data_IF_595031428020
#
_entry.id   IF_595031428020
#
_cell.length_a   1.000
_cell.length_b   1.000
_cell.length_c   1.000
_cell.angle_alpha   90.00
_cell.angle_beta   90.00
_cell.angle_gamma   90.00
#
_symmetry.space_group_name_H-M   'P 1'
#
loop_
_entity.id
_entity.type
_entity.pdbx_description
1 polymer ?
#
# COMPACT_ATOMS: atom_id res chain seq x y z
N UNK A 1 52.31 -4.48 37.26
CA UNK A 1 52.00 -5.42 36.00
C UNK A 1 50.57 -6.11 35.99
N UNK A 2 49.40 -5.62 35.79
CA UNK A 2 47.80 -5.31 35.94
C UNK A 2 47.87 -4.40 34.85
N UNK A 3 47.24 -4.49 33.51
CA UNK A 3 46.07 -5.68 32.84
C UNK A 3 46.05 -5.56 31.43
N UNK A 4 45.43 -6.68 30.97
CA UNK A 4 45.02 -6.77 29.54
C UNK A 4 43.81 -7.52 29.12
N UNK A 5 42.95 -7.86 30.17
CA UNK A 5 41.86 -9.37 30.27
C UNK A 5 40.56 -8.35 30.30
N UNK A 6 40.55 -6.97 30.30
CA UNK A 6 39.08 -6.51 30.49
C UNK A 6 38.42 -5.90 29.26
N UNK A 7 39.46 -5.36 28.49
CA UNK A 7 39.03 -5.30 26.93
C UNK A 7 38.49 -6.22 26.21
N UNK A 8 38.53 -7.75 26.21
CA UNK A 8 37.95 -8.40 25.50
C UNK A 8 36.82 -8.85 25.74
N UNK A 9 35.69 -8.74 26.60
CA UNK A 9 34.37 -8.57 27.36
C UNK A 9 33.68 -7.59 26.81
N UNK A 10 34.49 -6.23 26.80
CA UNK A 10 33.77 -5.32 26.40
C UNK A 10 33.14 -5.06 25.01
N UNK A 11 34.42 -5.83 24.13
CA UNK A 11 33.84 -5.60 22.69
C UNK A 11 32.79 -7.10 21.73
N UNK A 12 33.41 -7.81 22.85
CA UNK A 12 32.37 -9.04 22.28
C UNK A 12 30.90 -8.63 23.15
N UNK A 13 30.77 -7.64 23.59
CA UNK A 13 29.32 -7.38 23.96
C UNK A 13 28.20 -6.53 23.04
N UNK A 14 29.40 -5.16 22.90
CA UNK A 14 28.89 -4.44 21.54
C UNK A 14 28.33 -5.01 20.37
N UNK A 15 29.54 -6.66 20.07
CA UNK A 15 29.24 -6.76 18.25
C UNK A 15 27.64 -7.79 18.55
N UNK A 16 27.32 -8.42 19.92
CA UNK A 16 26.23 -9.53 20.22
C UNK A 16 24.76 -7.68 20.40
N UNK A 17 25.05 -7.09 20.61
CA UNK A 17 24.33 -5.89 20.60
C UNK A 17 23.45 -5.49 18.68
N UNK A 18 24.74 -5.25 18.11
CA UNK A 18 24.52 -4.98 17.56
C UNK A 18 23.81 -5.83 16.36
N UNK A 19 24.25 -7.19 16.40
CA UNK A 19 23.60 -8.21 15.60
C UNK A 19 22.02 -8.39 15.95
N UNK A 20 21.84 -8.42 17.45
CA UNK A 20 20.80 -8.32 17.74
C UNK A 20 19.49 -7.21 17.16
N UNK A 21 19.96 -5.41 17.25
CA UNK A 21 19.33 -4.36 16.58
C UNK A 21 19.43 -4.90 15.43
N UNK A 22 20.14 -5.02 14.53
CA UNK A 22 20.15 -5.26 12.80
C UNK A 22 18.99 -6.44 12.20
N UNK A 23 18.95 -7.62 13.05
CA UNK A 23 17.62 -8.16 12.88
C UNK A 23 16.48 -7.59 13.20
N UNK A 24 16.24 -7.25 14.13
CA UNK A 24 14.85 -6.68 14.13
C UNK A 24 14.08 -5.46 12.99
N UNK A 25 15.03 -4.53 12.67
CA UNK A 25 15.61 -3.64 11.69
C UNK A 25 14.79 -4.03 10.10
N UNK A 26 15.48 -5.65 10.21
CA UNK A 26 15.60 -6.27 9.11
C UNK A 26 13.78 -7.27 8.94
N UNK A 27 13.16 -7.16 10.21
CA UNK A 27 11.92 -7.54 9.60
C UNK A 27 11.00 -6.85 9.73
N UNK A 28 11.25 -5.29 10.41
CA UNK A 28 10.26 -4.19 10.26
C UNK A 28 10.15 -3.80 8.33
N UNK A 29 11.81 -3.91 8.32
CA UNK A 29 11.86 -3.36 6.73
C UNK A 29 11.44 -4.56 5.96
N UNK A 30 10.73 -5.93 5.98
CA UNK A 30 10.38 -6.70 5.31
C UNK A 30 9.22 -6.73 5.43
N UNK A 31 8.06 -6.45 6.84
CA UNK A 31 6.72 -6.41 6.94
C UNK A 31 6.58 -4.90 6.02
N UNK A 32 7.16 -3.84 5.99
CA UNK A 32 6.52 -2.99 5.18
C UNK A 32 6.49 -3.17 3.99
N UNK A 33 7.91 -3.73 3.41
CA UNK A 33 7.84 -4.56 2.18
C UNK A 33 6.63 -5.00 1.43
N UNK A 34 6.36 -6.19 2.34
CA UNK A 34 5.17 -7.34 1.75
C UNK A 34 3.57 -6.23 2.13
N UNK A 35 3.66 -5.22 3.23
CA UNK A 35 2.67 -4.38 3.52
C UNK A 35 2.29 -3.55 1.96
N UNK A 36 3.25 -2.69 1.33
CA UNK A 36 3.73 -2.14 0.03
C UNK A 36 3.57 -3.33 -1.19
N UNK A 37 4.06 -4.57 -1.03
CA UNK A 37 3.67 -5.41 -1.85
C UNK A 37 1.81 -5.63 -2.36
N UNK A 38 1.19 -5.90 -0.95
CA UNK A 38 -0.19 -6.05 -1.45
C UNK A 38 -0.89 -4.45 -1.80
N UNK A 39 -0.50 -3.24 -1.24
CA UNK A 39 -1.12 -2.21 -1.74
C UNK A 39 -0.93 -2.11 -3.15
N UNK A 40 0.20 -2.35 -3.53
CA UNK A 40 0.78 -2.70 -5.31
C UNK A 40 0.02 -3.13 -6.19
N UNK A 41 -0.82 -4.63 -5.57
CA UNK A 41 -1.79 -5.93 -6.10
C UNK A 41 -2.56 -5.27 -6.51
N UNK A 42 -3.68 -4.19 -5.31
CA UNK A 42 -4.98 -4.06 -5.47
C UNK A 42 -4.95 -2.69 -6.31
N UNK A 43 -4.06 -1.69 -6.38
CA UNK A 43 -3.84 -0.49 -6.78
C UNK A 43 -3.75 -1.03 -8.54
N UNK A 44 -3.08 -1.80 -9.02
CA UNK A 44 -2.83 -2.56 -10.14
C UNK A 44 -4.39 -3.19 -10.14
N UNK A 45 -4.86 -4.03 -10.01
CA UNK A 45 -6.39 -4.82 -10.42
C UNK A 45 -7.32 -3.50 -10.26
N UNK A 46 -7.13 -2.38 -9.04
CA UNK A 46 -8.33 -1.98 -9.81
C UNK A 46 -8.24 -0.56 -10.67
N UNK A 47 -6.29 -0.30 -11.27
CA UNK A 47 -6.21 0.14 -12.75
C UNK A 47 -6.74 -0.80 -13.69
N UNK A 48 -6.81 -2.00 -13.90
CA UNK A 48 -7.13 -2.54 -14.76
C UNK A 48 -9.00 -2.83 -14.84
N UNK A 49 -9.78 -2.80 -13.53
CA UNK A 49 -10.72 -2.80 -13.47
C UNK A 49 -11.29 -1.36 -14.43
N UNK A 50 -10.82 -0.64 -13.86
CA UNK A 50 -11.31 1.46 -14.50
C UNK A 50 -10.85 1.25 -15.69
N UNK A 51 -9.44 1.03 -16.43
CA UNK A 51 -9.14 0.74 -17.69
C UNK A 51 -10.56 0.30 -18.54
N UNK A 52 -10.89 -0.95 -18.26
CA UNK A 52 -11.82 -1.98 -18.62
C UNK A 52 -13.45 -1.60 -19.18
N UNK A 53 -13.43 -0.30 -17.59
CA UNK A 53 -14.46 0.38 -17.84
C UNK A 53 -14.95 1.36 -18.61
N UNK A 54 -13.27 1.59 -18.59
CA UNK A 54 -13.17 3.42 -20.11
C UNK A 54 -13.47 2.40 -20.80
N UNK A 55 -12.96 1.52 -21.62
CA UNK A 55 -12.92 0.91 -22.59
C UNK A 55 -13.99 0.29 -23.11
N UNK A 56 -15.05 -0.19 -21.92
CA UNK A 56 -16.83 -0.22 -22.17
C UNK A 56 -17.34 0.85 -23.01
N UNK A 57 -16.84 2.22 -21.89
CA UNK A 57 -17.78 3.36 -22.13
C UNK A 57 -17.11 4.13 -23.42
N UNK A 58 -16.16 3.88 -23.93
CA UNK A 58 -15.69 4.53 -25.75
C UNK A 58 -16.15 3.41 -26.54
N UNK A 59 -16.20 2.19 -26.01
CA UNK A 59 -17.24 1.13 -27.10
C UNK A 59 -18.66 1.24 -27.27
N UNK A 60 -19.34 1.90 -25.96
CA UNK A 60 -20.88 1.95 -25.75
C UNK A 60 -21.42 3.70 -27.03
N UNK A 61 -20.09 4.42 -27.26
CA UNK A 61 -20.09 5.32 -28.13
C UNK A 61 -20.19 5.04 -29.46
N UNK A 62 -20.19 4.18 -29.76
CA UNK A 62 -20.45 3.67 -31.29
C UNK A 62 -21.74 3.14 -31.86
N UNK A 63 -22.07 3.83 -32.58
CA UNK A 63 -23.99 3.86 -32.65
C UNK A 63 -24.20 2.51 -33.01
N UNK A 64 -23.26 1.59 -34.15
CA UNK A 64 -24.06 0.62 -34.40
C UNK A 64 -23.71 -0.87 -32.96
N UNK A 65 -22.42 -0.64 -32.65
CA UNK A 65 -22.04 -1.61 -31.44
C UNK A 65 -21.38 -2.03 -32.27
N UNK A 66 -19.45 -1.63 -31.31
CA UNK A 66 -18.56 -2.61 -32.40
C UNK A 66 -18.61 -3.38 -32.97
N UNK A 67 -19.21 -4.91 -32.81
CA UNK A 67 -19.59 -6.13 -32.90
C UNK A 67 -20.80 -6.52 -33.04
N UNK A 68 -21.68 -5.06 -34.05
CA UNK A 68 -23.00 -5.66 -34.23
C UNK A 68 -23.95 -6.05 -33.31
N UNK A 69 -24.69 -6.43 -33.50
CA UNK A 69 -26.54 -6.98 -32.85
C UNK A 69 -26.48 -8.27 -32.73
N UNK A 70 -26.94 -9.09 -31.70
CA UNK A 70 -26.71 -10.18 -31.50
C UNK A 70 -26.13 -10.88 -30.30
N UNK A 71 -26.64 -12.30 -30.16
CA UNK A 71 -25.80 -12.86 -28.44
C UNK A 71 -24.96 -13.27 -28.61
N UNK A 72 -24.04 -13.13 -29.72
CA UNK A 72 -22.68 -13.21 -29.64
C UNK A 72 -21.41 -11.68 -29.38
N UNK A 73 -22.46 -10.44 -29.41
CA UNK A 73 -21.71 -9.20 -29.52
C UNK A 73 -21.57 -9.27 -28.08
N UNK A 74 -21.94 -9.25 -26.98
CA UNK A 74 -21.90 -9.00 -25.22
C UNK A 74 -20.58 -9.92 -24.89
N UNK A 75 -20.55 -11.11 -25.37
CA UNK A 75 -19.22 -11.28 -25.28
C UNK A 75 -18.44 -11.16 -26.19
N UNK A 76 -17.90 -10.94 -27.22
CA UNK A 76 -16.89 -10.47 -27.69
C UNK A 76 -16.60 -9.00 -26.99
N UNK A 77 -17.60 -8.16 -27.11
CA UNK A 77 -17.20 -7.05 -26.18
C UNK A 77 -16.99 -7.02 -24.82
N UNK A 78 -17.26 -7.76 -23.78
CA UNK A 78 -16.86 -8.01 -22.37
C UNK A 78 -15.16 -8.70 -22.80
N UNK A 79 -14.55 -9.40 -23.91
CA UNK A 79 -13.50 -10.06 -23.45
C UNK A 79 -12.65 -8.63 -24.22
N UNK A 80 -13.19 -8.37 -25.28
CA UNK A 80 -12.38 -6.72 -25.94
C UNK A 80 -12.10 -5.74 -24.49
N UNK A 81 -13.46 -5.68 -24.11
CA UNK A 81 -13.16 -4.75 -23.17
C UNK A 81 -12.30 -4.82 -21.70
N UNK A 82 -11.98 -6.30 -21.49
CA UNK A 82 -11.17 -6.54 -20.33
C UNK A 82 -9.77 -6.85 -21.23
N UNK A 83 -9.32 -7.14 -22.34
CA UNK A 83 -7.48 -7.31 -23.18
C UNK A 83 -7.92 -6.00 -23.36
N UNK A 84 -8.31 -5.32 -24.26
CA UNK A 84 -7.72 -3.93 -23.92
C UNK A 84 -7.60 -2.50 -22.78
N UNK A 85 -8.28 -3.22 -21.56
CA UNK A 85 -8.30 -2.71 -20.43
C UNK A 85 -7.08 -3.25 -19.46
N UNK A 86 -6.52 -4.64 -19.46
CA UNK A 86 -5.62 -4.85 -19.29
C UNK A 86 -4.58 -4.58 -19.69
N UNK A 87 -4.41 -4.47 -21.07
CA UNK A 87 -3.48 -4.03 -21.80
C UNK A 87 -3.15 -2.86 -21.50
N UNK A 88 -3.99 -1.90 -21.39
CA UNK A 88 -3.88 -0.55 -21.12
C UNK A 88 -3.79 0.09 -19.41
N UNK A 89 -3.79 -0.68 -18.63
CA UNK A 89 -3.25 -0.81 -17.07
C UNK A 89 -1.91 -1.37 -17.21
N UNK A 90 -1.51 -2.70 -17.92
CA UNK A 90 -0.47 -3.18 -17.70
C UNK A 90 0.85 -1.86 -17.89
N UNK A 91 0.62 -1.07 -19.39
CA UNK A 91 1.17 0.13 -19.90
C UNK A 91 1.50 1.48 -18.36
N UNK A 92 0.96 1.06 -17.21
CA UNK A 92 0.77 2.23 -16.13
C UNK A 92 0.12 3.60 -17.48
N UNK A 93 -0.52 3.96 -18.04
CA UNK A 93 -0.80 5.01 -18.43
C UNK A 93 -1.45 5.55 -18.02
N UNK A 94 -2.34 5.39 -16.94
CA UNK A 94 -3.60 6.27 -16.26
C UNK A 94 -2.51 6.39 -14.69
N UNK A 95 -1.74 5.50 -14.47
CA UNK A 95 -0.96 5.56 -13.36
C UNK A 95 -2.04 6.06 -11.90
N UNK A 96 -3.38 5.10 -12.28
CA UNK A 96 -3.97 5.12 -10.99
C UNK A 96 -3.60 4.29 -9.92
N UNK A 97 -2.87 3.57 -10.21
CA UNK A 97 -1.60 2.51 -9.05
C UNK A 97 -0.89 3.48 -8.42
N UNK A 98 -0.05 4.63 -8.75
CA UNK A 98 0.74 5.57 -8.37
C UNK A 98 -0.33 6.73 -7.31
N UNK A 99 -1.25 6.96 -8.56
CA UNK A 99 -2.34 7.91 -7.17
C UNK A 99 -2.81 7.42 -5.84
N UNK A 100 -2.73 5.72 -5.84
CA UNK A 100 -3.57 5.29 -4.69
C UNK A 100 -2.64 5.15 -3.92
N UNK A 101 -1.33 5.10 -4.18
CA UNK A 101 -0.35 4.62 -3.48
C UNK A 101 -0.21 6.35 -2.72
N UNK A 102 0.20 7.26 -3.14
CA UNK A 102 0.43 8.18 -2.70
C UNK A 102 -1.16 8.80 -1.97
N UNK A 103 -2.56 8.56 -2.16
CA UNK A 103 -3.28 9.15 -1.26
C UNK A 103 -3.70 7.96 -0.06
N UNK A 104 -3.26 6.91 -0.05
CA UNK A 104 -3.34 6.25 0.98
C UNK A 104 -2.36 5.74 1.78
N UNK A 105 -2.85 6.24 3.34
CA UNK A 105 -1.40 6.60 4.57
C UNK A 105 -0.64 5.18 4.65
N UNK A 106 0.80 5.27 4.20
CA UNK A 106 1.63 4.55 4.01
C UNK A 106 2.29 3.31 5.87
N UNK A 107 0.83 3.30 6.32
CA UNK A 107 1.03 3.04 7.88
C UNK A 107 -0.11 2.24 8.85
N UNK A 108 -1.55 2.80 8.44
CA UNK A 108 -2.39 2.35 9.23
C UNK A 108 -3.47 1.50 8.06
N UNK A 109 -2.94 0.32 8.44
CA UNK A 109 -3.89 -0.75 8.32
C UNK A 109 -5.09 -0.46 9.18
N UNK A 110 -5.80 -0.14 8.68
CA UNK A 110 -7.05 0.11 9.62
C UNK A 110 -7.83 -1.55 9.70
N UNK A 111 -7.16 -2.25 11.15
CA UNK A 111 -7.60 -3.49 11.24
C UNK A 111 -8.81 -3.88 11.34
N UNK A 112 -9.07 -4.95 10.49
CA UNK A 112 -10.76 -5.48 10.60
C UNK A 112 -11.20 -5.19 11.74
N UNK A 113 -10.58 -5.45 12.95
CA UNK A 113 -11.08 -4.94 14.22
C UNK A 113 -11.40 -3.77 14.41
N UNK A 114 -10.75 -2.54 13.85
CA UNK A 114 -10.91 -1.38 14.22
C UNK A 114 -12.72 -1.20 12.98
N UNK A 115 -12.39 -1.95 11.65
CA UNK A 115 -13.24 -1.57 10.69
C UNK A 115 -15.05 -2.39 11.30
N UNK A 116 -14.84 -3.69 12.09
CA UNK A 116 -15.84 -3.78 12.95
C UNK A 116 -16.14 -3.54 13.97
N UNK A 117 -15.69 -2.62 14.81
CA UNK A 117 -15.84 -1.96 15.79
C UNK A 117 -16.74 -0.78 15.37
N UNK A 118 -16.38 0.29 14.22
CA UNK A 118 -17.17 0.84 13.48
C UNK A 118 -18.35 1.01 13.66
N UNK A 119 -18.75 -0.51 12.53
CA UNK A 119 -19.86 -0.98 11.90
C UNK A 119 -20.72 -1.04 13.13
N UNK A 120 -20.06 -1.66 14.33
CA UNK A 120 -20.63 -1.70 15.93
C UNK A 120 -21.42 -0.45 16.62
N UNK A 121 -20.73 0.45 16.48
CA UNK A 121 -20.98 1.65 17.00
C UNK A 121 -20.38 1.80 18.39
N UNK A 122 -18.96 1.26 19.05
CA UNK A 122 -18.56 1.37 19.47
C UNK A 122 -17.12 2.22 19.63
N UNK A 123 -16.96 3.14 19.98
CA UNK A 123 -15.95 4.12 19.98
C UNK A 123 -14.54 3.45 20.12
N UNK A 124 -13.81 3.90 19.11
CA UNK A 124 -12.59 3.96 19.20
C UNK A 124 -11.68 3.65 20.38
N UNK A 125 -11.40 3.00 20.93
CA UNK A 125 -10.44 2.85 22.42
C UNK A 125 -9.66 3.77 22.25
N UNK A 126 -9.77 5.10 23.36
CA UNK A 126 -9.36 6.16 23.37
C UNK A 126 -7.28 6.46 23.44
N UNK A 127 -6.64 6.27 22.56
CA UNK A 127 -5.14 6.59 22.59
C UNK A 127 -4.99 7.34 23.72
N UNK A 128 -3.95 6.57 24.64
CA UNK A 128 -3.35 7.24 25.77
C UNK A 128 -2.86 8.51 25.35
N UNK A 129 -3.30 9.70 25.88
CA UNK A 129 -2.68 10.62 25.78
C UNK A 129 -1.24 10.76 24.70
N UNK A 130 -1.71 11.51 23.35
CA UNK A 130 -0.70 12.36 22.65
C UNK A 130 -0.22 13.58 23.52
N UNK A 131 1.12 12.80 23.98
CA UNK A 131 2.09 13.71 24.67
C UNK A 131 2.46 15.19 23.65
N UNK A 132 1.61 16.60 23.63
CA UNK A 132 1.49 17.63 22.61
C UNK A 132 2.42 18.44 24.00
N UNK A 133 3.54 18.21 24.57
CA UNK A 133 4.22 19.02 25.19
C UNK A 133 5.28 19.14 24.82
N UNK A 134 6.37 19.50 23.70
CA UNK A 134 7.65 19.23 23.45
C UNK A 134 8.23 20.16 22.31
N UNK A 135 7.71 21.22 20.94
CA UNK A 135 8.08 21.70 20.82
C UNK A 135 7.89 23.68 20.57
N UNK A 136 8.19 23.92 22.05
CA UNK A 136 8.15 25.14 21.65
C UNK A 136 9.60 25.78 21.41
N UNK A 137 9.70 25.77 19.94
CA UNK A 137 11.08 26.68 19.48
C UNK A 137 10.60 27.87 20.01
N UNK A 138 11.53 29.06 20.92
CA UNK A 138 11.83 29.97 21.18
C UNK A 138 12.07 30.98 20.06
N UNK A 139 11.10 31.66 19.54
CA UNK A 139 11.59 32.97 18.74
C UNK A 139 12.22 34.53 19.15
N UNK A 140 13.50 33.71 18.73
CA UNK A 140 14.51 34.76 19.02
C UNK A 140 14.38 36.04 17.90
N UNK A 141 13.83 37.05 18.21
CA UNK A 141 14.26 38.74 17.77
C UNK A 141 13.40 39.08 16.64
#
# INVERSE_FOLDING_TARGET
MIDNNFDGLTRAREAGIDAGIGGLRKADQLKARMQNAGVDKVAREFERLFASMLVKEMRATLQDGMFGKGAGSDTYGAWFDEHIGASLADTGALDMAGILRAGLPQGEVISAETLEAERKGEAPPADDEVDTAADARPLER
#
